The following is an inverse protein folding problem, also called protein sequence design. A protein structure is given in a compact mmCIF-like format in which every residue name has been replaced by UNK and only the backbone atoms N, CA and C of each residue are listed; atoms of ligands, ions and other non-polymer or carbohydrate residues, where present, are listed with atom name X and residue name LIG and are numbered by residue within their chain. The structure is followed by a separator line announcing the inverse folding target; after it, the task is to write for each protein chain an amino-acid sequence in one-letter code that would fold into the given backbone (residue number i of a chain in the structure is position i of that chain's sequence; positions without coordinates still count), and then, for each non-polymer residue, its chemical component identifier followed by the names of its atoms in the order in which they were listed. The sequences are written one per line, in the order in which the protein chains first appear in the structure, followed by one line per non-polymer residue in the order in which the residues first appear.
data_IF_578709610382
#
_entry.id   IF_578709610382
#
_cell.length_a   1.000
_cell.length_b   1.000
_cell.length_c   1.000
_cell.angle_alpha   90.00
_cell.angle_beta   90.00
_cell.angle_gamma   90.00
#
_symmetry.space_group_name_H-M   'P 1'
#
loop_
_entity.id
_entity.type
_entity.pdbx_description
1 polymer ?
#
# COMPACT_ATOMS: atom_id res chain seq x y z
N UNK A 1 -41.26 -26.75 5.30
CA UNK A 1 -39.92 -27.31 5.73
C UNK A 1 -39.15 -26.53 4.70
N UNK A 2 -39.10 -26.81 3.07
CA UNK A 2 -38.26 -26.31 2.12
C UNK A 2 -38.07 -24.48 2.19
N UNK A 3 -39.23 -23.56 2.51
CA UNK A 3 -38.99 -22.46 2.90
C UNK A 3 -38.07 -22.14 3.64
N UNK A 4 -37.71 -22.27 4.59
CA UNK A 4 -36.73 -22.12 5.17
C UNK A 4 -35.56 -22.57 5.27
N UNK A 5 -35.01 -23.59 4.61
CA UNK A 5 -33.78 -24.04 3.70
C UNK A 5 -33.27 -22.93 2.94
N UNK A 6 -34.41 -23.19 1.68
CA UNK A 6 -33.78 -21.38 0.56
C UNK A 6 -33.73 -20.35 1.43
N UNK A 7 -34.56 -19.66 2.49
CA UNK A 7 -33.84 -18.67 3.60
C UNK A 7 -32.71 -18.78 3.74
N UNK A 8 -32.31 -19.66 4.14
CA UNK A 8 -30.76 -19.85 5.03
C UNK A 8 -29.59 -19.50 4.24
N UNK A 9 -29.75 -20.79 3.00
CA UNK A 9 -28.86 -21.16 1.98
C UNK A 9 -28.76 -19.67 0.85
N UNK A 10 -29.64 -18.60 1.00
CA UNK A 10 -29.83 -17.12 0.38
C UNK A 10 -29.07 -16.32 1.15
N UNK A 11 -29.59 -16.28 2.40
CA UNK A 11 -28.45 -15.13 3.50
C UNK A 11 -27.16 -15.78 3.76
N UNK A 12 -26.98 -17.07 3.57
CA UNK A 12 -25.28 -17.21 4.05
C UNK A 12 -24.58 -16.74 2.40
N UNK A 13 -25.11 -16.69 1.13
CA UNK A 13 -24.52 -16.22 0.07
C UNK A 13 -24.39 -14.70 0.22
N UNK A 14 -25.21 -14.33 0.34
CA UNK A 14 -25.47 -12.52 0.55
C UNK A 14 -24.62 -12.12 1.45
N UNK A 15 -24.36 -12.67 2.44
CA UNK A 15 -22.99 -12.04 3.89
C UNK A 15 -21.88 -12.24 3.36
N UNK A 16 -21.72 -13.29 2.30
CA UNK A 16 -20.09 -13.35 1.80
C UNK A 16 -19.74 -13.25 0.23
N UNK A 17 -20.79 -11.54 0.26
CA UNK A 17 -20.20 -10.90 -0.89
C UNK A 17 -19.30 -10.36 -0.43
N UNK A 18 -18.29 -9.81 -1.09
CA UNK A 18 -17.28 -8.69 -0.82
C UNK A 18 -18.30 -7.51 -1.11
N UNK A 19 -18.37 -6.73 -0.03
CA UNK A 19 -19.83 -5.51 -0.33
C UNK A 19 -18.27 -4.31 -0.97
N UNK A 20 -19.21 -4.22 -2.33
CA UNK A 20 -18.21 -3.14 -3.20
C UNK A 20 -18.30 -1.92 -2.75
N UNK A 21 -17.17 -1.63 -2.07
CA UNK A 21 -16.64 -0.50 -1.10
C UNK A 21 -16.46 1.09 -2.34
N UNK A 22 -18.04 1.74 -2.86
CA UNK A 22 -17.89 2.18 -3.42
C UNK A 22 -17.17 3.67 -2.51
N UNK A 23 -15.83 3.82 -3.65
CA UNK A 23 -15.13 4.80 -3.01
C UNK A 23 -15.24 6.19 -3.65
N UNK A 24 -15.61 7.44 -2.97
CA UNK A 24 -16.13 8.32 -3.52
C UNK A 24 -14.75 8.94 -4.38
N UNK A 25 -14.92 9.30 -5.56
CA UNK A 25 -14.10 9.77 -6.37
C UNK A 25 -14.00 11.44 -6.20
N UNK A 26 -12.52 11.71 -6.08
CA UNK A 26 -11.77 12.80 -4.97
C UNK A 26 -11.32 13.66 -6.97
N UNK A 27 -11.38 15.05 -7.61
CA UNK A 27 -10.34 15.37 -8.12
C UNK A 27 -9.44 16.76 -6.75
N UNK A 28 -8.71 15.92 -6.49
CA UNK A 28 -7.48 16.31 -5.72
C UNK A 28 -5.83 16.81 -6.51
N UNK A 29 -5.31 17.59 -5.73
CA UNK A 29 -3.90 17.63 -6.33
C UNK A 29 -2.88 16.53 -6.27
N UNK A 30 -2.29 16.28 -7.67
CA UNK A 30 -1.55 15.44 -7.46
C UNK A 30 -0.67 15.15 -6.55
N UNK A 31 -0.32 13.96 -6.02
CA UNK A 31 0.98 13.35 -4.95
C UNK A 31 1.21 12.37 -5.40
N UNK A 32 2.10 12.57 -5.80
CA UNK A 32 3.77 11.70 -6.57
C UNK A 32 3.93 10.12 -5.77
N UNK A 33 3.66 10.16 -4.61
CA UNK A 33 3.96 9.23 -4.07
C UNK A 33 2.53 8.33 -3.55
N UNK A 34 1.46 8.93 -4.10
CA UNK A 34 0.04 7.90 -3.97
C UNK A 34 -0.55 8.71 -2.59
N UNK A 35 -1.98 8.46 -2.57
CA UNK A 35 -3.09 9.09 -1.54
C UNK A 35 -3.19 8.09 -0.38
N UNK A 36 -3.25 8.91 0.63
CA UNK A 36 -3.52 8.10 2.11
C UNK A 36 -5.06 7.66 2.02
N UNK A 37 -5.30 6.19 2.88
CA UNK A 37 -6.49 5.90 2.85
C UNK A 37 -7.05 6.06 4.27
N UNK A 38 -7.93 6.43 4.16
CA UNK A 38 -9.55 6.49 5.09
C UNK A 38 -9.40 4.92 6.08
N UNK A 39 -10.32 4.58 7.17
CA UNK A 39 -10.92 3.67 7.67
C UNK A 39 -11.12 2.92 6.93
N UNK A 40 -12.01 2.99 5.57
CA UNK A 40 -12.68 2.40 5.26
C UNK A 40 -11.65 1.85 3.63
N UNK A 41 -10.60 2.10 3.70
CA UNK A 41 -10.05 1.94 2.36
C UNK A 41 -9.92 2.54 1.02
N UNK A 42 -10.60 3.78 1.79
CA UNK A 42 -10.50 4.90 0.65
C UNK A 42 -9.79 5.66 0.26
N UNK A 43 -8.72 5.86 -1.12
CA UNK A 43 -8.08 7.25 -0.93
C UNK A 43 -9.05 8.42 -0.50
N UNK A 44 -7.97 9.22 0.23
CA UNK A 44 -8.20 10.59 0.62
C UNK A 44 -7.84 11.75 -0.37
N UNK A 45 -8.01 12.93 0.11
CA UNK A 45 -7.21 13.93 -0.81
C UNK A 45 -5.75 14.43 0.18
N UNK A 46 -5.20 13.38 1.21
CA UNK A 46 -4.18 13.91 1.97
C UNK A 46 -2.99 13.00 1.14
N UNK A 47 -1.88 13.34 0.56
CA UNK A 47 -0.46 12.68 0.05
C UNK A 47 -0.35 11.90 1.09
N UNK A 48 -0.02 10.72 0.95
CA UNK A 48 1.35 9.73 1.84
C UNK A 48 2.21 10.31 2.53
N UNK A 49 2.66 10.15 3.57
CA UNK A 49 3.88 10.70 4.02
C UNK A 49 4.95 9.65 3.81
N UNK A 50 5.53 9.93 3.03
CA UNK A 50 6.91 9.40 2.58
C UNK A 50 7.92 9.62 3.84
N UNK A 51 8.28 8.53 4.59
CA UNK A 51 9.55 8.93 5.36
C UNK A 51 10.63 8.25 4.61
N UNK A 52 11.41 9.49 3.68
CA UNK A 52 12.84 8.75 3.18
C UNK A 52 13.43 8.69 4.40
N UNK A 53 14.00 7.32 4.10
CA UNK A 53 15.03 7.70 4.97
C UNK A 53 16.15 8.11 4.55
N UNK A 54 16.59 8.93 5.80
CA UNK A 54 17.98 9.74 5.00
C UNK A 54 18.98 9.41 5.41
N UNK A 55 19.46 8.61 4.27
CA UNK A 55 21.25 8.23 3.91
C UNK A 55 21.88 9.38 3.78
N UNK A 56 23.53 9.08 4.34
CA UNK A 56 24.68 10.07 3.65
C UNK A 56 24.57 9.27 2.38
N UNK A 57 25.28 10.08 1.37
CA UNK A 57 25.81 9.63 0.38
C UNK A 57 26.72 8.66 0.66
N UNK A 58 27.08 7.77 0.16
CA UNK A 58 28.13 6.58 -0.08
C UNK A 58 29.18 6.66 -0.99
N UNK A 59 30.66 7.43 0.06
CA UNK A 59 31.77 7.66 -0.47
C UNK A 59 32.96 7.09 -0.97
N UNK A 60 32.61 5.43 -0.91
CA UNK A 60 33.51 4.84 -1.37
C UNK A 60 33.87 4.62 -3.20
N UNK A 61 34.84 4.27 -3.81
CA UNK A 61 34.72 4.53 -5.14
C UNK A 61 34.72 2.89 -5.76
N UNK A 62 33.92 2.26 -5.36
CA UNK A 62 33.45 1.02 -5.95
C UNK A 62 32.40 0.76 -7.06
N UNK A 63 32.47 0.37 -8.35
CA UNK A 63 31.64 0.19 -9.17
C UNK A 63 30.82 -1.00 -8.61
N UNK A 64 29.50 -1.29 -8.79
CA UNK A 64 28.36 -2.01 -8.16
C UNK A 64 27.28 -2.55 -9.79
N UNK A 65 27.60 -3.38 -10.10
CA UNK A 65 26.47 -4.03 -11.77
C UNK A 65 24.84 -3.88 -11.13
N UNK A 66 25.08 -4.47 -10.03
CA UNK A 66 23.36 -4.45 -9.40
C UNK A 66 23.50 -3.73 -8.28
N UNK A 67 24.46 -2.70 -8.00
CA UNK A 67 24.33 -1.58 -6.90
C UNK A 67 24.97 -2.24 -5.63
N UNK A 68 24.29 -0.95 -4.93
CA UNK A 68 25.20 -0.75 -3.61
C UNK A 68 24.03 -2.33 -2.60
N UNK A 69 24.62 -2.62 -1.28
CA UNK A 69 24.31 -3.26 -0.56
C UNK A 69 23.83 -2.39 0.70
N UNK A 70 22.59 -2.88 1.21
CA UNK A 70 21.93 -2.00 2.10
C UNK A 70 22.27 -2.42 3.78
N UNK A 71 22.45 -1.42 4.08
CA UNK A 71 22.63 -1.45 6.16
C UNK A 71 21.69 -1.97 6.99
N UNK A 72 21.54 -2.15 7.97
CA UNK A 72 20.71 -2.80 9.01
C UNK A 72 19.79 -1.84 9.56
N UNK A 73 20.01 -0.30 8.69
CA UNK A 73 19.52 0.88 8.77
C UNK A 73 18.96 1.59 7.54
N UNK A 74 18.82 0.67 6.80
CA UNK A 74 18.26 0.89 4.97
C UNK A 74 18.65 1.96 4.60
N UNK A 75 19.79 2.24 4.74
CA UNK A 75 20.63 3.02 4.01
C UNK A 75 21.73 2.48 2.76
N UNK A 76 22.21 2.36 2.20
CA UNK A 76 23.11 2.21 1.33
C UNK A 76 24.77 2.24 2.34
N UNK A 77 25.28 0.54 1.95
CA UNK A 77 26.49 0.68 2.49
C UNK A 77 27.43 0.84 1.08
N UNK A 78 29.15 0.93 1.67
CA UNK A 78 30.07 0.52 0.95
C UNK A 78 30.57 -0.91 0.34
N UNK A 79 29.60 -1.86 -0.31
CA UNK A 79 29.50 -2.80 -0.58
C UNK A 79 28.44 -2.61 -1.92
N UNK A 80 28.54 -4.06 -2.59
CA UNK A 80 27.87 -4.44 -3.61
C UNK A 80 26.77 -5.48 -3.63
N UNK A 81 25.09 -5.42 -3.39
CA UNK A 81 24.13 -6.09 -3.32
C UNK A 81 24.69 -7.71 -3.75
#
# INVERSE_FOLDING_TARGET
MIKLLVTALLVTFVAGLPQQRRCPVYRCMACPDGYDLDENGCESCTCKEVKRAVCSPVLCKIYCENGFATGPDGCPICACA
#
